data_IF_081641847083
#
_entry.id   IF_081641847083
#
_cell.length_a   1.000
_cell.length_b   1.000
_cell.length_c   1.000
_cell.angle_alpha   90.00
_cell.angle_beta   90.00
_cell.angle_gamma   90.00
#
_symmetry.space_group_name_H-M   'P 1'
#
loop_
_entity.id
_entity.type
_entity.pdbx_description
1 polymer ?
#
# COMPACT_ATOMS: atom_id res chain seq x y z
N UNK A 1 4.85 11.75 10.47
CA UNK A 1 4.51 12.53 9.26
C UNK A 1 2.86 13.26 9.67
N UNK A 2 3.18 14.39 8.33
CA UNK A 2 1.97 15.34 7.98
C UNK A 2 1.14 14.50 7.15
N UNK A 3 -0.04 14.58 6.65
CA UNK A 3 -0.74 13.75 6.26
C UNK A 3 -1.74 15.21 5.78
N UNK A 4 -1.81 15.07 4.46
CA UNK A 4 -3.30 16.11 3.75
C UNK A 4 -4.84 15.11 4.44
N UNK A 5 -5.84 15.84 3.83
CA UNK A 5 -7.18 15.27 4.42
C UNK A 5 -7.48 13.98 3.86
N UNK A 6 -7.11 13.77 2.30
CA UNK A 6 -7.38 12.54 2.10
C UNK A 6 -7.03 11.21 2.03
N UNK A 7 -5.27 11.54 2.44
CA UNK A 7 -4.61 10.34 3.01
C UNK A 7 -4.94 10.48 4.78
N UNK A 8 -5.30 11.13 5.09
CA UNK A 8 -6.33 10.90 6.63
C UNK A 8 -7.41 10.13 6.29
N UNK A 9 -7.83 10.32 5.53
CA UNK A 9 -8.75 9.96 5.16
C UNK A 9 -9.09 7.87 5.09
N UNK A 10 -7.52 7.89 3.92
CA UNK A 10 -7.36 6.71 3.30
C UNK A 10 -7.31 6.22 4.81
N UNK A 11 -6.03 6.70 5.66
CA UNK A 11 -5.74 5.65 7.08
C UNK A 11 -6.84 5.91 8.13
N UNK A 12 -7.67 6.62 8.33
CA UNK A 12 -9.02 6.30 8.82
C UNK A 12 -9.98 5.21 7.93
N UNK A 13 -10.05 4.91 7.09
CA UNK A 13 -10.62 3.56 6.10
C UNK A 13 -11.59 3.79 5.65
N UNK A 14 -11.89 5.46 5.18
CA UNK A 14 -12.97 5.88 3.97
C UNK A 14 -12.85 5.36 2.85
N UNK A 15 -11.46 4.89 2.67
CA UNK A 15 -11.37 4.39 1.01
C UNK A 15 -11.51 2.81 1.09
N UNK A 16 -11.62 1.80 2.24
CA UNK A 16 -11.53 0.64 2.01
C UNK A 16 -10.55 0.24 3.05
N UNK A 17 -10.70 -1.19 3.40
CA UNK A 17 -9.71 -1.79 4.22
C UNK A 17 -8.43 -2.48 3.68
N UNK A 18 -8.16 -2.33 2.10
CA UNK A 18 -6.98 -2.71 1.30
C UNK A 18 -6.13 -1.03 1.17
N UNK A 19 -6.93 0.08 1.43
CA UNK A 19 -6.23 1.44 0.93
C UNK A 19 -5.75 1.74 2.66
N UNK A 20 -7.15 1.45 3.73
CA UNK A 20 -6.49 1.37 5.54
C UNK A 20 -5.06 1.13 5.50
N UNK A 21 -4.91 -0.66 5.52
CA UNK A 21 -3.41 -1.21 5.62
C UNK A 21 -2.08 -0.77 5.14
N UNK A 22 -2.62 -0.26 3.82
CA UNK A 22 -1.80 0.25 2.98
C UNK A 22 -0.97 1.57 3.71
N UNK A 23 -1.74 2.33 4.17
CA UNK A 23 -2.10 3.90 4.81
C UNK A 23 -0.86 3.08 6.00
N UNK A 24 -1.72 2.48 7.04
CA UNK A 24 -1.02 1.72 8.46
C UNK A 24 0.68 1.61 8.34
N UNK A 25 0.91 0.90 6.93
CA UNK A 25 2.10 0.49 6.93
C UNK A 25 2.95 1.80 6.35
N UNK A 26 2.70 2.45 5.69
CA UNK A 26 3.41 3.67 4.68
C UNK A 26 3.46 4.78 6.07
N UNK A 27 2.32 4.72 6.82
CA UNK A 27 2.58 6.28 8.22
C UNK A 27 3.55 5.49 8.69
N UNK A 28 3.76 4.00 9.05
CA UNK A 28 4.37 3.52 10.62
C UNK A 28 5.89 3.13 9.97
N UNK A 29 6.28 3.43 8.89
CA UNK A 29 7.68 3.78 8.03
C UNK A 29 7.79 4.82 7.84
N UNK A 30 6.93 5.62 7.93
CA UNK A 30 7.35 7.19 7.72
C UNK A 30 7.63 7.42 9.11
N UNK A 31 6.93 7.41 10.14
CA UNK A 31 7.27 7.51 11.43
C UNK A 31 8.64 6.96 12.08
N UNK A 32 8.62 5.66 11.34
CA UNK A 32 10.07 4.92 11.61
C UNK A 32 11.36 5.69 11.16
N UNK A 33 10.92 6.25 10.20
CA UNK A 33 12.15 7.18 9.39
C UNK A 33 12.56 8.67 9.38
N UNK A 34 11.37 9.56 10.45
CA UNK A 34 11.39 10.74 10.56
C UNK A 34 10.86 11.13 8.72
N UNK A 35 10.01 10.64 8.45
CA UNK A 35 9.60 11.00 7.20
C UNK A 35 8.65 12.57 7.61
N UNK A 36 8.67 12.98 6.77
CA UNK A 36 7.56 14.48 7.07
C UNK A 36 6.65 14.76 6.31
N UNK A 37 6.61 14.32 4.77
CA UNK A 37 5.36 14.21 3.77
C UNK A 37 5.45 12.42 3.36
N UNK A 38 4.29 12.11 2.55
CA UNK A 38 4.13 11.18 1.93
C UNK A 38 4.39 12.19 -0.10
N UNK A 39 4.96 11.15 -0.70
CA UNK A 39 5.58 11.51 -1.83
C UNK A 39 4.67 11.19 -2.91
N UNK A 40 4.10 11.89 -3.96
CA UNK A 40 3.26 11.88 -5.02
C UNK A 40 3.95 10.79 -6.11
N UNK A 41 3.17 9.91 -6.78
CA UNK A 41 3.63 8.97 -7.43
C UNK A 41 2.80 9.26 -8.76
N UNK A 42 3.25 9.25 -10.08
CA UNK A 42 2.42 8.64 -10.97
C UNK A 42 2.56 7.53 -11.79
N UNK A 43 2.92 6.56 -11.46
CA UNK A 43 2.72 5.13 -11.69
C UNK A 43 4.13 4.49 -10.99
N UNK A 44 3.72 3.35 -10.61
CA UNK A 44 4.31 2.12 -10.17
C UNK A 44 4.82 1.13 -11.03
N UNK A 45 6.24 0.37 -10.40
CA UNK A 45 6.53 -1.19 -11.04
C UNK A 45 6.42 -1.97 -9.82
N UNK A 46 5.55 -3.15 -9.88
CA UNK A 46 6.12 -3.93 -8.96
C UNK A 46 6.87 -5.10 -9.79
N UNK A 47 7.81 -5.60 -8.69
CA UNK A 47 8.54 -6.35 -9.14
C UNK A 47 9.17 -7.50 -8.02
N UNK A 48 9.02 -8.56 -8.36
CA UNK A 48 9.10 -9.85 -7.80
C UNK A 48 8.38 -10.61 -6.77
N UNK A 49 6.82 -10.37 -7.62
CA UNK A 49 5.82 -11.30 -7.10
C UNK A 49 5.88 -12.54 -7.35
N UNK A 50 6.35 -13.28 -6.43
CA UNK A 50 6.03 -14.54 -6.48
C UNK A 50 6.19 -15.27 -5.05
N UNK A 51 5.68 -16.32 -5.06
CA UNK A 51 5.21 -17.76 -3.62
C UNK A 51 6.44 -17.86 -3.03
N UNK A 52 7.31 -18.10 -3.96
CA UNK A 52 8.71 -17.71 -3.48
C UNK A 52 9.60 -16.89 -2.40
N UNK A 53 8.72 -15.75 -3.23
CA UNK A 53 9.61 -14.55 -2.25
C UNK A 53 8.65 -14.04 -0.89
N UNK A 54 7.22 -14.56 -1.10
CA UNK A 54 6.13 -13.96 -0.34
C UNK A 54 5.71 -14.89 0.55
N UNK A 55 5.89 -16.36 0.74
CA UNK A 55 5.54 -17.35 1.49
C UNK A 55 3.75 -17.50 1.96
N UNK A 56 4.01 -18.22 2.77
CA UNK A 56 2.29 -18.45 3.41
C UNK A 56 1.75 -16.51 3.90
N UNK A 57 2.51 -15.95 4.34
CA UNK A 57 2.50 -14.71 4.99
C UNK A 57 1.89 -13.75 3.68
N UNK A 58 2.67 -13.67 3.19
CA UNK A 58 2.16 -12.61 1.65
C UNK A 58 1.19 -13.15 1.21
N UNK A 59 1.15 -14.23 0.73
CA UNK A 59 -0.32 -15.07 0.13
C UNK A 59 -1.49 -14.71 0.97
N UNK A 60 -1.47 -14.61 2.29
CA UNK A 60 -2.35 -14.03 2.98
C UNK A 60 -3.19 -12.67 3.18
N UNK A 61 -1.56 -11.75 2.81
CA UNK A 61 -1.74 -10.24 2.73
C UNK A 61 -2.32 -10.28 1.28
N UNK A 62 -1.85 -11.10 -0.09
CA UNK A 62 -2.73 -10.38 -1.08
C UNK A 62 -3.97 -10.79 -0.95
N UNK A 63 -4.46 -11.89 -0.29
CA UNK A 63 -5.96 -12.42 -0.12
C UNK A 63 -6.84 -11.58 0.36
N UNK A 64 -6.40 -10.86 1.45
CA UNK A 64 -6.77 -9.73 2.54
C UNK A 64 -6.73 -8.33 1.34
N UNK A 65 -5.91 -7.98 0.63
CA UNK A 65 -5.90 -6.49 -0.49
C UNK A 65 -6.88 -7.26 -1.51
N UNK A 66 -7.25 -8.05 -1.47
CA UNK A 66 -8.17 -8.73 -3.07
C UNK A 66 -9.08 -8.79 -2.41
N UNK A 67 -9.59 -8.22 -1.08
CA UNK A 67 -11.11 -8.31 -1.17
C UNK A 67 -11.69 -6.96 -1.24
N UNK A 68 -10.83 -5.70 -1.55
CA UNK A 68 -11.43 -4.68 -2.26
C UNK A 68 -10.34 -3.60 -2.67
N UNK A 69 -9.02 -4.03 -3.06
CA UNK A 69 -7.92 -3.26 -2.85
C UNK A 69 -8.52 -3.08 -4.18
N UNK A 70 -7.94 -2.00 -4.73
CA UNK A 70 -7.58 -1.19 -5.80
C UNK A 70 -6.52 -0.15 -6.31
N UNK A 71 -5.89 -0.47 -7.57
CA UNK A 71 -4.43 0.43 -8.14
C UNK A 71 -5.00 2.09 -8.47
N UNK A 72 -4.57 2.84 -7.76
CA UNK A 72 -5.14 4.25 -8.27
C UNK A 72 -4.13 5.07 -8.97
N UNK A 73 -3.20 4.57 -9.46
CA UNK A 73 -2.46 5.18 -10.03
C UNK A 73 -1.76 4.10 -11.33
N UNK A 74 -0.98 4.46 -12.66
CA UNK A 74 -1.02 3.22 -13.65
C UNK A 74 0.08 2.06 -12.96
N UNK A 75 -0.29 1.14 -13.11
CA UNK A 75 0.60 0.22 -12.10
C UNK A 75 0.82 -1.24 -12.78
N UNK A 76 1.77 -1.73 -13.14
CA UNK A 76 2.13 -2.65 -14.07
C UNK A 76 2.90 -3.73 -13.05
N UNK A 77 3.07 -4.99 -13.21
CA UNK A 77 3.71 -6.12 -12.75
C UNK A 77 4.10 -7.00 -14.01
N UNK A 78 5.92 -7.46 -12.91
CA UNK A 78 6.43 -8.56 -14.00
C UNK A 78 5.38 -9.91 -14.28
N UNK A 79 5.47 -10.25 -15.49
CA UNK A 79 5.19 -11.62 -15.54
C UNK A 79 4.28 -12.73 -14.16
N UNK A 80 3.18 -13.40 -13.57
CA UNK A 80 3.35 -13.63 -12.36
C UNK A 80 3.37 -15.47 -13.22
#
# INVERSE_FOLDING_TARGET
MKLTQEEQDMLDGKFGKAAKKSMEILTTLGDIFDAEYMVDVFGVQIAGVSYANLGEAGLEYLNEMAEDGKVRVLTTLNPA
#
